data_IF_389296248821
#
_entry.id   IF_389296248821
#
_cell.length_a   1.000
_cell.length_b   1.000
_cell.length_c   1.000
_cell.angle_alpha   90.00
_cell.angle_beta   90.00
_cell.angle_gamma   90.00
#
_symmetry.space_group_name_H-M   'P 1'
#
loop_
_entity.id
_entity.type
_entity.pdbx_description
1 polymer ?
#
# COMPACT_ATOMS: atom_id res chain seq x y z
N UNK A 1 -45.81 -8.99 -7.13
CA UNK A 1 -44.88 -8.62 -5.85
C UNK A 1 -43.79 -9.79 -5.81
N UNK A 2 -42.59 -8.82 -6.52
CA UNK A 2 -41.37 -9.51 -6.40
C UNK A 2 -40.17 -8.44 -5.36
N UNK A 3 -40.41 -9.34 -4.62
CA UNK A 3 -39.70 -9.38 -3.09
C UNK A 3 -38.88 -10.31 -2.62
N UNK A 4 -37.75 -10.60 -3.97
CA UNK A 4 -37.04 -11.63 -3.63
C UNK A 4 -36.14 -11.36 -4.09
N UNK A 5 -35.51 -10.49 -4.24
CA UNK A 5 -33.56 -10.20 -4.90
C UNK A 5 -33.05 -9.38 -4.08
N UNK A 6 -32.87 -9.07 -3.04
CA UNK A 6 -31.83 -8.41 -2.23
C UNK A 6 -31.15 -9.58 -1.97
N UNK A 7 -30.27 -9.77 -2.66
CA UNK A 7 -28.76 -10.61 -2.91
C UNK A 7 -27.98 -9.94 -1.49
N UNK A 8 -27.68 -11.20 -0.54
CA UNK A 8 -26.62 -10.88 0.25
C UNK A 8 -25.36 -9.83 0.12
N UNK A 9 -25.24 -9.01 -0.06
CA UNK A 9 -25.01 -7.89 -0.27
C UNK A 9 -24.02 -7.31 0.73
N UNK A 10 -22.95 -8.07 1.12
CA UNK A 10 -22.28 -7.60 2.31
C UNK A 10 -21.30 -5.98 2.07
N UNK A 11 -21.74 -5.68 3.91
CA UNK A 11 -21.68 -4.45 3.55
C UNK A 11 -19.96 -4.20 2.94
N UNK A 12 -20.05 -2.56 2.35
CA UNK A 12 -18.34 -2.43 1.98
C UNK A 12 -17.61 -1.77 3.25
N UNK A 13 -18.34 -1.40 4.39
CA UNK A 13 -17.61 -1.02 5.34
C UNK A 13 -18.48 -1.32 6.80
N UNK A 14 -18.17 -1.54 7.87
CA UNK A 14 -18.77 -2.03 8.90
C UNK A 14 -18.28 -0.80 10.30
N UNK A 15 -19.48 -0.12 11.08
CA UNK A 15 -18.42 0.21 12.13
C UNK A 15 -18.40 -0.58 13.23
N UNK A 16 -17.54 -1.06 13.50
CA UNK A 16 -17.32 -2.38 14.98
C UNK A 16 -17.58 -1.50 16.58
N UNK A 17 -17.11 -0.09 16.77
CA UNK A 17 -16.92 0.50 18.06
C UNK A 17 -17.42 1.85 17.53
N UNK A 18 -18.00 2.86 18.50
CA UNK A 18 -18.17 4.20 18.38
C UNK A 18 -19.46 4.60 17.90
N UNK A 19 -19.95 6.06 17.61
CA UNK A 19 -21.07 6.22 16.95
C UNK A 19 -20.87 7.62 16.61
N UNK A 20 -19.93 7.50 15.09
CA UNK A 20 -19.64 8.40 14.26
C UNK A 20 -20.38 9.29 13.96
N UNK A 21 -20.58 10.84 13.40
CA UNK A 21 -21.51 11.30 13.36
C UNK A 21 -21.54 11.26 11.98
N UNK A 22 -22.26 11.90 10.84
CA UNK A 22 -22.66 11.61 9.23
C UNK A 22 -21.55 12.22 8.98
N UNK A 23 -20.76 13.43 9.28
CA UNK A 23 -19.56 14.20 8.59
C UNK A 23 -18.24 13.28 8.96
N UNK A 24 -18.70 12.94 10.19
CA UNK A 24 -17.05 11.62 10.22
C UNK A 24 -17.13 10.43 9.40
N UNK A 25 -18.64 9.55 9.26
CA UNK A 25 -18.80 8.83 8.08
C UNK A 25 -18.30 9.07 6.73
N UNK A 26 -18.91 10.44 6.50
CA UNK A 26 -18.96 10.41 4.80
C UNK A 26 -16.73 11.12 4.47
N UNK A 27 -16.59 11.62 5.35
CA UNK A 27 -15.26 11.63 5.14
C UNK A 27 -14.20 10.62 5.29
N UNK A 28 -14.42 9.69 6.01
CA UNK A 28 -14.38 8.33 6.21
C UNK A 28 -14.12 7.96 4.53
N UNK A 29 -15.64 7.95 4.02
CA UNK A 29 -15.79 7.22 2.47
C UNK A 29 -15.61 7.76 1.43
N UNK A 30 -15.24 9.46 1.80
CA UNK A 30 -14.39 10.33 0.62
C UNK A 30 -13.26 9.79 0.75
N UNK A 31 -12.30 9.61 1.24
CA UNK A 31 -11.14 9.08 1.52
C UNK A 31 -10.88 8.18 1.02
N UNK A 32 -11.89 6.82 1.20
CA UNK A 32 -11.84 5.33 0.81
C UNK A 32 -11.77 5.45 -0.68
N UNK A 33 -12.85 5.99 -0.93
CA UNK A 33 -13.38 6.09 -2.75
C UNK A 33 -11.95 6.91 -3.75
N UNK A 34 -11.97 8.05 -2.61
CA UNK A 34 -10.33 8.62 -3.31
C UNK A 34 -9.22 7.79 -3.37
N UNK A 35 -9.01 6.65 -2.79
CA UNK A 35 -7.67 6.03 -2.92
C UNK A 35 -8.09 4.66 -3.92
N UNK A 36 -9.63 4.21 -3.63
CA UNK A 36 -10.06 3.92 -5.05
C UNK A 36 -9.40 4.05 -6.07
N UNK A 37 -10.18 5.51 -6.27
CA UNK A 37 -9.78 6.11 -8.38
C UNK A 37 -8.85 6.45 -8.00
N UNK A 38 -7.15 6.57 -7.16
CA UNK A 38 -6.27 6.79 -7.24
C UNK A 38 -5.53 5.88 -7.40
N UNK A 39 -5.90 4.68 -7.62
CA UNK A 39 -5.40 3.03 -8.07
C UNK A 39 -5.14 2.49 -9.58
N UNK A 40 -5.45 4.09 -10.22
CA UNK A 40 -4.98 3.74 -11.81
C UNK A 40 -3.92 4.95 -12.33
N UNK A 41 -3.01 5.65 -11.47
CA UNK A 41 -1.69 6.01 -11.26
C UNK A 41 -0.70 4.79 -12.39
N UNK A 42 -0.36 3.95 -13.11
CA UNK A 42 0.60 3.80 -13.57
C UNK A 42 1.63 4.58 -14.01
N UNK A 43 2.52 5.12 -12.42
CA UNK A 43 3.88 5.55 -12.43
C UNK A 43 4.70 4.75 -13.16
N UNK A 44 5.25 5.29 -13.99
CA UNK A 44 6.15 5.24 -14.99
C UNK A 44 7.20 3.94 -14.24
N UNK A 45 7.22 2.79 -14.77
CA UNK A 45 7.92 1.59 -14.12
C UNK A 45 9.87 2.35 -13.68
N UNK A 46 9.33 2.35 -12.89
CA UNK A 46 10.82 2.87 -11.97
C UNK A 46 11.77 1.89 -13.04
N UNK A 47 12.75 2.17 -13.46
CA UNK A 47 13.97 1.28 -13.83
C UNK A 47 13.94 -0.05 -12.97
N UNK A 48 14.02 -0.89 -13.24
CA UNK A 48 14.00 -2.34 -12.18
C UNK A 48 15.44 -1.81 -11.27
N UNK A 49 15.31 -2.20 -10.24
CA UNK A 49 16.52 -1.55 -9.23
C UNK A 49 17.55 -2.71 -9.83
N UNK A 50 18.80 -2.62 -9.29
CA UNK A 50 19.84 -3.47 -9.87
C UNK A 50 19.59 -4.35 -8.84
N UNK A 51 20.08 -5.92 -9.25
CA UNK A 51 19.85 -6.58 -8.52
C UNK A 51 21.09 -6.65 -7.01
N UNK A 52 20.77 -6.78 -6.30
CA UNK A 52 21.81 -6.57 -4.69
C UNK A 52 22.70 -7.31 -4.85
N UNK A 53 22.48 -8.87 -5.39
CA UNK A 53 23.13 -9.95 -5.34
C UNK A 53 24.39 -9.57 -6.44
N UNK A 54 24.03 -8.74 -7.15
CA UNK A 54 24.88 -8.31 -8.19
C UNK A 54 25.99 -7.44 -8.01
N UNK A 55 25.99 -6.61 -6.79
CA UNK A 55 26.40 -5.26 -6.98
C UNK A 55 27.96 -5.32 -6.64
N UNK A 56 28.37 -4.64 -6.98
CA UNK A 56 30.45 -4.71 -7.14
C UNK A 56 30.88 -4.06 -6.18
N UNK A 57 30.31 -3.22 -5.19
CA UNK A 57 30.20 -3.28 -4.45
C UNK A 57 30.53 -3.88 -2.97
N UNK A 58 29.73 -4.64 -2.92
CA UNK A 58 30.02 -5.79 -1.96
C UNK A 58 31.41 -6.80 -1.99
N UNK A 59 32.36 -6.48 -3.54
CA UNK A 59 33.67 -6.66 -3.25
C UNK A 59 34.18 -5.85 -2.61
N UNK A 60 34.05 -4.74 -2.42
CA UNK A 60 35.56 -4.19 -1.38
C UNK A 60 34.82 -3.74 -0.46
N UNK A 61 35.67 -3.35 0.98
CA UNK A 61 34.59 -2.91 2.01
C UNK A 61 34.80 -1.16 1.67
N UNK A 62 33.03 -1.20 2.11
CA UNK A 62 32.43 0.58 1.69
C UNK A 62 31.33 0.84 3.45
N UNK A 63 31.37 1.57 3.63
CA UNK A 63 30.83 2.20 5.04
C UNK A 63 29.57 2.12 4.23
N UNK A 64 28.50 1.83 5.65
CA UNK A 64 26.96 1.57 5.27
C UNK A 64 26.46 3.20 5.43
N UNK A 65 25.35 3.57 4.36
CA UNK A 65 24.74 4.91 4.21
C UNK A 65 23.51 4.40 4.40
N UNK A 66 23.03 5.32 5.43
CA UNK A 66 21.42 5.19 5.44
C UNK A 66 20.75 5.39 3.84
N UNK A 67 19.24 4.99 4.10
CA UNK A 67 19.13 5.28 2.81
C UNK A 67 17.89 4.25 2.61
N UNK A 68 16.85 4.66 1.65
CA UNK A 68 15.82 3.29 0.93
C UNK A 68 16.17 2.14 0.97
N UNK A 69 15.42 1.44 1.80
CA UNK A 69 15.94 -0.40 1.34
C UNK A 69 17.60 -0.52 1.93
N UNK A 70 18.20 0.15 2.72
CA UNK A 70 19.26 0.31 3.28
C UNK A 70 19.28 -1.32 4.69
N UNK A 71 18.37 -0.38 5.54
CA UNK A 71 18.20 -1.92 6.35
C UNK A 71 18.02 -3.09 5.76
N UNK A 72 17.50 -3.56 4.59
CA UNK A 72 17.40 -4.66 3.60
C UNK A 72 18.61 -5.33 3.18
N UNK A 73 18.95 -4.63 2.76
CA UNK A 73 20.42 -4.53 2.63
C UNK A 73 21.45 -5.20 3.44
N UNK A 74 21.67 -4.56 4.56
CA UNK A 74 22.53 -5.16 5.59
C UNK A 74 22.66 -6.61 6.15
N UNK A 75 21.75 -7.39 5.70
CA UNK A 75 21.52 -8.77 5.85
C UNK A 75 21.95 -9.63 4.73
N UNK A 76 21.97 -8.86 3.70
CA UNK A 76 22.39 -9.81 2.62
C UNK A 76 23.64 -9.96 2.66
N UNK A 77 24.83 -11.52 1.78
CA UNK A 77 25.52 -11.68 1.83
C UNK A 77 26.27 -11.06 1.35
N UNK A 78 27.65 -10.86 1.74
CA UNK A 78 28.79 -9.57 1.30
C UNK A 78 29.54 -10.56 0.40
#
# INVERSE_FOLDING_TARGET
MSAGEESERKPFLRVVRGKPDDTELAALAAVVAGMAASGAAEEPAAPRPRSRWADRATLVRSPLRPGQGAWRASALPR
#
